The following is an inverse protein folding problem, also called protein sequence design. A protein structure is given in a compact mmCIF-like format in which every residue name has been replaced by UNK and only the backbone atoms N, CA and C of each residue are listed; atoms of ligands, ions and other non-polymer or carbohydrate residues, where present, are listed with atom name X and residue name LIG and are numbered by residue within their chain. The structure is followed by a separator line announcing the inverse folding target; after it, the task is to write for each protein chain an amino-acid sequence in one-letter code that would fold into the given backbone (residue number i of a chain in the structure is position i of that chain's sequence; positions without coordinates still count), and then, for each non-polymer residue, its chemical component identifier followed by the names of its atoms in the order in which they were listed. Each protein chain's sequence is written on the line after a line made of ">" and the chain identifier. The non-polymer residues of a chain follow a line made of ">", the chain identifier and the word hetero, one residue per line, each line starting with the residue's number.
data_IF_112934688508
#
_entry.id   IF_112934688508
#
_cell.length_a   1.000
_cell.length_b   1.000
_cell.length_c   1.000
_cell.angle_alpha   90.00
_cell.angle_beta   90.00
_cell.angle_gamma   90.00
#
_symmetry.space_group_name_H-M   'P 1'
#
loop_
_entity.id
_entity.type
_entity.pdbx_description
1 polymer ?
#
# COMPACT_ATOMS: atom_id res chain seq x y z
N UNK A 1 -17.94 3.63 -18.05
CA UNK A 1 -18.12 4.04 -16.12
C UNK A 1 -16.92 2.77 -15.58
N UNK A 2 -15.89 2.98 -15.41
CA UNK A 2 -15.21 2.06 -14.24
C UNK A 2 -15.70 1.45 -13.16
N UNK A 3 -15.97 0.35 -12.11
CA UNK A 3 -16.44 0.66 -10.89
C UNK A 3 -14.65 -0.41 -10.38
N UNK A 4 -14.69 0.19 -9.25
CA UNK A 4 -13.75 0.27 -8.42
C UNK A 4 -14.10 -0.11 -6.94
N UNK A 5 -13.13 -1.22 -6.24
CA UNK A 5 -13.40 -2.08 -4.79
C UNK A 5 -12.10 -1.59 -4.06
N UNK A 6 -11.54 -0.67 -3.62
CA UNK A 6 -10.49 -0.55 -2.82
C UNK A 6 -10.34 -1.42 -1.44
N UNK A 7 -9.58 -2.30 -1.39
CA UNK A 7 -9.08 -3.10 0.43
C UNK A 7 -8.14 -3.00 0.57
N UNK A 8 -8.81 -2.82 2.21
CA UNK A 8 -7.55 -2.05 2.92
C UNK A 8 -6.80 -3.61 3.36
N UNK A 9 -5.45 -3.31 4.38
CA UNK A 9 -4.67 -4.11 4.75
C UNK A 9 -5.07 -5.58 5.00
N UNK A 10 -4.56 -6.75 4.63
CA UNK A 10 -5.35 -7.60 4.79
C UNK A 10 -4.28 -8.73 5.85
N UNK A 11 -3.40 -8.40 6.09
CA UNK A 11 -2.76 -9.00 7.32
C UNK A 11 -2.99 -10.96 7.80
N UNK A 12 -2.95 -11.11 6.84
CA UNK A 12 -3.13 -12.61 6.53
C UNK A 12 -4.62 -13.14 5.97
N UNK A 13 -5.33 -11.86 5.98
CA UNK A 13 -7.03 -12.54 5.71
C UNK A 13 -7.16 -12.95 3.78
N UNK A 14 -7.90 -13.65 4.07
CA UNK A 14 -8.62 -14.12 2.69
C UNK A 14 -8.88 -13.35 1.60
N UNK A 15 -8.19 -13.30 0.60
CA UNK A 15 -8.48 -12.32 -0.50
C UNK A 15 -9.41 -12.56 -1.05
N UNK A 16 -9.83 -13.63 -1.24
CA UNK A 16 -11.38 -14.01 -1.93
C UNK A 16 -12.83 -13.31 -1.16
N UNK A 17 -12.42 -12.92 0.05
CA UNK A 17 -13.47 -12.77 0.43
C UNK A 17 -14.21 -10.98 0.38
N UNK A 18 -13.01 -10.43 -0.21
CA UNK A 18 -12.97 -8.84 -0.60
C UNK A 18 -13.29 -9.25 -1.78
N UNK A 19 -12.80 -9.81 -2.80
CA UNK A 19 -12.95 -9.80 -4.05
C UNK A 19 -14.40 -9.42 -4.74
N UNK A 20 -14.71 -8.34 -5.64
CA UNK A 20 -15.88 -8.19 -6.25
C UNK A 20 -15.07 -8.32 -8.01
N UNK A 21 -15.88 -9.67 -8.28
CA UNK A 21 -15.34 -9.86 -10.09
C UNK A 21 -16.44 -8.40 -11.43
N UNK A 22 -17.25 -7.60 -10.71
CA UNK A 22 -17.77 -6.44 -11.50
C UNK A 22 -16.92 -4.84 -10.94
N UNK A 23 -15.98 -5.15 -10.55
CA UNK A 23 -15.13 -3.99 -10.15
C UNK A 23 -13.52 -4.30 -10.39
N UNK A 24 -12.48 -3.49 -10.49
CA UNK A 24 -11.11 -3.17 -10.33
C UNK A 24 -11.07 -3.37 -9.29
N UNK A 25 -10.39 -4.23 -8.68
CA UNK A 25 -10.26 -4.47 -7.01
C UNK A 25 -8.39 -4.27 -6.55
N UNK A 26 -8.77 -3.20 -6.06
CA UNK A 26 -7.00 -2.54 -5.69
C UNK A 26 -6.69 -2.88 -4.26
N UNK A 27 -5.61 -3.86 -4.20
CA UNK A 27 -5.35 -4.27 -2.71
C UNK A 27 -3.97 -3.22 -2.29
N UNK A 28 -4.15 -3.04 -1.41
CA UNK A 28 -3.41 -1.65 -0.82
C UNK A 28 -1.78 -1.71 -0.34
N UNK A 29 -1.55 -3.48 0.16
CA UNK A 29 -0.46 -3.64 0.59
C UNK A 29 -0.56 -4.45 2.36
N UNK A 30 0.02 -5.10 3.05
CA UNK A 30 0.44 -5.49 4.16
C UNK A 30 -0.29 -6.92 4.16
N UNK A 31 0.06 -8.08 3.35
CA UNK A 31 -0.11 -9.17 3.35
C UNK A 31 0.06 -10.34 4.21
N UNK A 32 1.20 -9.98 5.00
CA UNK A 32 1.88 -10.85 6.12
C UNK A 32 1.05 -10.17 7.60
N UNK A 33 2.17 -10.76 8.50
CA UNK A 33 1.92 -10.31 10.00
C UNK A 33 0.67 -9.48 10.21
N UNK A 34 -0.23 -10.97 10.41
CA UNK A 34 -1.35 -10.37 11.31
C UNK A 34 -1.35 -9.74 12.66
N UNK A 35 -2.75 -9.27 12.96
CA UNK A 35 -3.01 -9.17 14.27
C UNK A 35 -3.04 -9.91 15.46
N UNK A 36 -3.20 -11.10 14.97
CA UNK A 36 -4.01 -12.09 15.67
C UNK A 36 -3.00 -13.18 15.95
N UNK A 37 -3.40 -14.69 16.89
CA UNK A 37 -2.84 -15.66 16.21
C UNK A 37 -3.28 -16.32 14.91
N UNK A 38 -2.40 -16.67 14.34
CA UNK A 38 -2.58 -17.20 12.13
C UNK A 38 -1.49 -18.05 12.33
N UNK A 39 -1.55 -19.23 12.18
CA UNK A 39 -0.55 -20.16 11.49
C UNK A 39 0.06 -19.36 9.72
N UNK A 40 1.18 -19.62 10.12
CA UNK A 40 1.84 -18.85 9.13
C UNK A 40 1.56 -19.56 7.69
N UNK A 41 1.33 -20.83 7.80
CA UNK A 41 0.36 -21.92 6.82
C UNK A 41 -0.44 -21.30 5.93
N UNK A 42 -1.57 -20.88 7.02
CA UNK A 42 -2.82 -20.03 6.59
C UNK A 42 -2.63 -18.66 5.74
N UNK A 43 -1.42 -17.63 6.46
CA UNK A 43 -1.06 -16.95 5.92
C UNK A 43 -0.34 -16.82 4.05
N UNK A 44 0.07 -17.99 4.27
CA UNK A 44 0.93 -18.28 2.89
C UNK A 44 -0.27 -18.64 1.88
N UNK A 45 -1.20 -19.01 2.59
CA UNK A 45 -2.33 -19.78 1.64
C UNK A 45 -3.46 -18.82 1.21
N UNK A 46 -3.49 -17.76 1.48
CA UNK A 46 -4.00 -17.09 1.51
C UNK A 46 -3.50 -15.56 0.97
N UNK A 47 -2.09 -15.29 0.54
CA UNK A 47 -1.30 -14.57 -0.07
C UNK A 47 -1.22 -15.63 -1.26
N UNK A 48 -0.63 -16.82 -1.41
CA UNK A 48 -1.20 -17.17 -2.98
C UNK A 48 -1.98 -17.25 -3.65
N UNK A 49 -3.65 -17.53 -2.98
CA UNK A 49 -4.67 -17.21 -3.51
C UNK A 49 -4.79 -15.82 -3.85
N UNK A 50 -4.44 -14.41 -3.63
CA UNK A 50 -3.89 -13.30 -4.26
C UNK A 50 -3.39 -13.66 -5.47
N UNK A 51 -2.00 -14.12 -5.52
CA UNK A 51 -1.57 -14.58 -6.91
C UNK A 51 -2.34 -14.79 -8.08
N UNK A 52 -2.93 -15.99 -7.20
CA UNK A 52 -3.59 -16.60 -8.18
C UNK A 52 -5.13 -15.83 -8.87
N UNK A 53 -5.37 -15.10 -7.57
CA UNK A 53 -6.60 -14.65 -8.68
C UNK A 53 -5.96 -12.98 -9.33
N UNK A 54 -4.64 -12.55 -9.40
CA UNK A 54 -3.99 -11.74 -10.13
C UNK A 54 -3.67 -12.19 -11.45
N UNK A 55 -3.58 -13.83 -11.53
CA UNK A 55 -3.16 -14.43 -12.68
C UNK A 55 -4.66 -14.43 -13.48
N UNK A 56 -5.67 -15.07 -12.97
CA UNK A 56 -6.78 -15.18 -13.71
C UNK A 56 -7.63 -13.72 -14.31
N UNK A 57 -7.41 -12.83 -13.27
CA UNK A 57 -8.00 -11.38 -13.45
C UNK A 57 -7.00 -10.59 -13.75
N UNK A 58 -6.07 -10.36 -14.53
CA UNK A 58 -4.87 -9.15 -14.59
C UNK A 58 -5.73 -7.95 -14.61
N UNK A 59 -6.44 -8.07 -15.26
CA UNK A 59 -6.87 -6.22 -15.68
C UNK A 59 -7.82 -5.87 -14.57
N UNK A 60 -8.70 -6.54 -13.96
CA UNK A 60 -9.61 -6.49 -12.48
C UNK A 60 -8.49 -6.42 -11.24
N UNK A 61 -7.19 -6.76 -11.03
CA UNK A 61 -6.79 -6.82 -9.87
C UNK A 61 -5.63 -6.22 -9.59
N UNK A 62 -5.69 -4.93 -8.83
CA UNK A 62 -4.23 -4.45 -8.74
C UNK A 62 -3.79 -4.79 -7.51
N UNK A 63 -2.43 -5.03 -7.26
CA UNK A 63 -1.44 -5.18 -6.07
C UNK A 63 -0.23 -4.39 -5.78
N UNK A 64 -1.13 -3.46 -4.57
CA UNK A 64 0.34 -2.60 -4.30
C UNK A 64 0.83 -2.69 -3.40
N UNK A 65 1.87 -2.71 -2.80
CA UNK A 65 2.78 -2.85 -1.58
C UNK A 65 2.54 -2.04 0.05
N UNK A 66 2.49 -2.40 0.56
CA UNK A 66 2.42 -2.25 2.12
C UNK A 66 4.20 -2.10 2.80
N UNK A 67 4.02 -1.26 4.05
CA UNK A 67 5.31 -1.24 4.98
C UNK A 67 5.72 -2.64 5.23
N UNK A 68 4.82 -3.55 5.83
CA UNK A 68 5.05 -4.89 6.46
C UNK A 68 5.36 -6.08 5.12
N UNK A 69 4.91 -5.61 3.83
CA UNK A 69 5.49 -6.23 2.77
C UNK A 69 6.78 -5.48 2.65
N UNK A 70 7.41 -4.41 2.76
CA UNK A 70 8.84 -3.92 2.45
C UNK A 70 9.86 -4.20 2.78
N UNK A 71 9.31 -4.83 4.58
CA UNK A 71 10.87 -5.09 5.36
C UNK A 71 11.09 -6.89 5.19
N UNK A 72 9.85 -7.46 4.05
CA UNK A 72 10.68 -8.61 4.01
C UNK A 72 11.15 -8.56 2.04
N UNK A 73 10.75 -7.89 1.40
CA UNK A 73 11.54 -7.62 -0.29
C UNK A 73 12.76 -7.09 0.07
N UNK A 74 12.76 -5.75 0.96
CA UNK A 74 14.06 -4.91 1.15
C UNK A 74 14.79 -5.27 2.45
N UNK A 75 16.30 -5.73 2.19
CA UNK A 75 16.99 -6.41 3.64
C UNK A 75 17.20 -4.70 4.00
N UNK A 76 17.73 -5.08 5.77
CA UNK A 76 17.43 -4.25 6.71
C UNK A 76 17.01 -3.73 7.21
N UNK A 77 15.39 -3.60 7.13
CA UNK A 77 14.11 -3.14 7.57
C UNK A 77 13.40 -3.96 8.35
N UNK A 78 13.02 -3.92 9.65
CA UNK A 78 12.88 -5.04 10.25
C UNK A 78 11.94 -4.30 11.47
N UNK A 79 10.09 -4.31 11.04
CA UNK A 79 9.70 -3.62 12.36
C UNK A 79 8.57 -4.51 13.17
N UNK A 80 7.41 -4.24 13.38
CA UNK A 80 6.77 -4.67 14.55
C UNK A 80 6.33 -5.52 13.36
N UNK A 81 6.25 -7.23 14.23
CA UNK A 81 5.55 -8.07 13.81
C UNK A 81 6.32 -8.77 12.68
N UNK A 82 7.34 -8.41 12.30
CA UNK A 82 8.68 -9.07 11.30
C UNK A 82 8.92 -10.08 12.01
N UNK A 83 8.23 -11.44 11.09
CA UNK A 83 8.82 -13.00 11.82
C UNK A 83 9.81 -13.17 11.03
N UNK A 84 10.49 -13.29 12.07
CA UNK A 84 11.92 -13.85 11.63
C UNK A 84 12.25 -15.03 11.04
N UNK A 85 11.35 -16.00 11.98
CA UNK A 85 11.27 -17.42 11.53
C UNK A 85 10.81 -18.02 9.95
N UNK A 86 10.17 -16.65 9.30
CA UNK A 86 9.33 -17.07 7.78
C UNK A 86 9.86 -16.02 7.24
N UNK A 87 10.65 -15.24 7.46
CA UNK A 87 11.07 -13.86 6.60
C UNK A 87 11.82 -14.40 5.20
N UNK A 88 12.93 -15.44 5.33
CA UNK A 88 13.36 -16.09 3.66
C UNK A 88 11.76 -16.54 2.80
N UNK A 89 11.29 -17.22 3.52
CA UNK A 89 10.20 -18.12 2.76
C UNK A 89 9.23 -16.81 2.17
N UNK A 90 8.72 -15.80 2.93
CA UNK A 90 7.70 -14.73 2.55
C UNK A 90 8.34 -14.08 1.74
N UNK A 91 9.81 -13.83 2.17
CA UNK A 91 10.64 -13.45 0.73
C UNK A 91 10.31 -13.71 -0.59
N UNK A 92 10.56 -15.17 -1.03
CA UNK A 92 10.55 -15.93 -1.93
C UNK A 92 9.48 -16.22 -2.51
N UNK A 93 8.38 -15.77 -1.87
CA UNK A 93 6.71 -15.43 -2.53
C UNK A 93 7.04 -14.60 -3.13
N UNK A 94 7.59 -13.06 -2.68
CA UNK A 94 7.31 -12.18 -3.06
C UNK A 94 8.75 -11.98 -4.38
N UNK A 95 9.60 -12.56 -4.24
CA UNK A 95 10.58 -12.79 -5.72
C UNK A 95 10.15 -13.64 -6.69
N UNK A 96 9.28 -14.65 -6.36
CA UNK A 96 8.15 -15.73 -7.34
C UNK A 96 7.21 -14.94 -7.93
N UNK A 97 6.70 -13.94 -7.45
CA UNK A 97 5.40 -12.92 -7.64
C UNK A 97 6.00 -11.81 -8.23
N UNK A 98 6.85 -11.35 -8.09
CA UNK A 98 7.26 -10.04 -8.45
C UNK A 98 6.54 -9.17 -9.62
N UNK A 99 6.43 -9.92 -10.51
CA UNK A 99 5.70 -9.43 -12.28
C UNK A 99 4.07 -9.40 -11.67
N UNK A 100 4.23 -9.55 -10.75
CA UNK A 100 2.19 -9.91 -10.47
C UNK A 100 1.70 -8.46 -9.36
N UNK A 101 2.95 -7.63 -8.85
CA UNK A 101 3.44 -6.55 -8.43
C UNK A 101 2.87 -5.23 -9.32
N UNK A 102 2.02 -4.59 -8.81
CA UNK A 102 1.73 -2.95 -10.06
C UNK A 102 2.66 -2.53 -9.04
N UNK A 103 2.79 -2.54 -8.22
CA UNK A 103 3.82 -1.36 -7.78
C UNK A 103 3.62 -0.90 -6.47
N UNK A 104 3.67 0.80 -5.59
CA UNK A 104 3.46 1.22 -4.49
C UNK A 104 2.46 1.90 -4.65
N UNK A 105 2.04 2.74 -6.39
CA UNK A 105 1.16 3.66 -6.35
C UNK A 105 0.16 2.67 -7.76
N UNK A 106 -1.44 3.73 -7.54
CA UNK A 106 -2.33 3.26 -8.64
C UNK A 106 -3.11 4.41 -8.88
N UNK A 107 -3.83 4.51 -9.96
CA UNK A 107 -4.43 5.84 -10.24
C UNK A 107 -5.85 4.69 -10.64
N UNK A 108 -6.94 5.15 -9.75
CA UNK A 108 -8.80 4.63 -9.54
C UNK A 108 -9.25 5.44 -10.12
N UNK A 109 -9.20 5.66 -11.26
CA UNK A 109 -9.98 6.80 -12.03
C UNK A 109 -10.31 8.09 -11.31
N UNK A 110 -8.67 8.70 -11.06
CA UNK A 110 -8.63 10.31 -10.77
C UNK A 110 -8.09 10.60 -9.52
N UNK A 111 -8.42 9.07 -8.56
CA UNK A 111 -7.97 9.08 -7.02
C UNK A 111 -6.61 8.40 -7.13
N UNK A 112 -5.96 8.95 -6.26
CA UNK A 112 -3.82 8.68 -6.02
C UNK A 112 -4.66 7.46 -4.75
N UNK A 113 -4.25 5.91 -5.25
CA UNK A 113 -4.00 4.69 -4.10
C UNK A 113 -2.51 4.75 -3.91
N UNK A 114 -2.65 4.44 -2.82
CA UNK A 114 -1.38 4.28 -2.23
C UNK A 114 -0.94 3.88 -0.92
N UNK A 115 -0.17 2.46 -0.22
CA UNK A 115 -0.17 2.26 1.40
C UNK A 115 -0.50 2.94 2.00
N UNK A 116 0.16 4.18 2.51
CA UNK A 116 0.12 4.92 3.44
C UNK A 116 -0.30 6.59 3.05
N UNK A 117 -0.25 6.84 1.77
CA UNK A 117 -0.56 8.46 1.26
C UNK A 117 0.59 8.94 0.80
N UNK A 118 1.00 10.03 -0.04
CA UNK A 118 1.64 11.13 -0.63
C UNK A 118 1.75 12.56 -0.01
N UNK A 119 2.95 12.83 0.82
CA UNK A 119 2.97 14.13 1.18
C UNK A 119 3.83 14.83 0.15
N UNK A 120 3.25 16.25 -0.06
CA UNK A 120 4.31 16.98 -0.82
C UNK A 120 5.50 16.98 -0.90
N UNK A 121 5.96 17.27 0.30
CA UNK A 121 7.28 17.58 1.09
C UNK A 121 8.19 15.59 0.93
N UNK A 122 7.20 14.83 0.55
CA UNK A 122 8.22 13.19 -0.04
C UNK A 122 8.14 13.34 -1.43
N UNK A 123 7.64 14.15 -1.93
CA UNK A 123 7.73 13.94 -3.03
C UNK A 123 9.16 14.78 -3.90
N UNK A 124 9.07 16.34 -3.30
CA UNK A 124 9.56 17.54 -3.42
C UNK A 124 11.20 16.74 -3.31
N UNK A 125 11.52 16.05 -1.78
CA UNK A 125 12.76 14.99 -1.53
C UNK A 125 13.05 14.57 -2.40
N UNK A 126 12.27 13.31 -3.27
CA UNK A 126 12.52 12.66 -4.13
C UNK A 126 12.65 13.24 -5.78
N UNK A 127 12.47 14.56 -6.18
CA UNK A 127 12.89 14.90 -7.10
C UNK A 127 11.58 15.10 -7.93
N UNK A 128 10.47 14.55 -7.52
CA UNK A 128 9.01 14.31 -8.33
C UNK A 128 7.87 15.65 -7.87
N UNK A 129 8.53 16.89 -8.28
CA UNK A 129 8.32 18.11 -8.57
C UNK A 129 6.86 18.33 -9.99
N UNK A 130 7.34 17.81 -10.74
CA UNK A 130 6.68 18.62 -12.08
C UNK A 130 5.60 17.20 -12.81
N UNK A 131 4.32 17.06 -12.79
CA UNK A 131 3.48 16.17 -13.05
C UNK A 131 2.53 16.85 -13.85
N UNK A 132 2.12 16.23 -15.32
CA UNK A 132 1.17 16.90 -15.62
C UNK A 132 -0.65 16.08 -15.11
N UNK A 133 -0.42 15.01 -14.86
CA UNK A 133 -1.56 13.83 -15.25
C UNK A 133 -1.34 13.22 -13.60
N UNK A 134 -2.23 12.57 -13.06
CA UNK A 134 -2.15 11.48 -11.57
C UNK A 134 -1.21 10.21 -12.27
N UNK A 135 -1.07 10.18 -13.84
CA UNK A 135 -0.75 8.89 -14.19
C UNK A 135 1.08 9.25 -14.39
N UNK A 136 1.11 10.64 -14.72
CA UNK A 136 2.46 10.64 -14.64
C UNK A 136 3.09 10.59 -13.19
N UNK A 137 2.20 11.25 -12.07
CA UNK A 137 2.26 11.06 -10.54
C UNK A 137 3.15 9.61 -10.53
N UNK A 138 1.62 8.30 -10.84
CA UNK A 138 2.09 7.38 -10.35
C UNK A 138 3.18 6.42 -11.14
N UNK A 139 3.48 6.75 -12.56
CA UNK A 139 4.42 6.32 -13.41
C UNK A 139 5.88 6.92 -12.24
N UNK A 140 5.68 8.08 -11.98
CA UNK A 140 7.27 8.71 -11.37
C UNK A 140 7.05 7.99 -9.81
N UNK A 141 6.46 7.30 -9.04
CA UNK A 141 6.39 7.23 -7.40
C UNK A 141 6.65 5.56 -8.15
N UNK A 142 5.92 5.09 -8.89
CA UNK A 142 6.28 3.34 -9.03
C UNK A 142 7.90 3.09 -9.92
N UNK A 143 8.61 4.50 -10.49
CA UNK A 143 10.18 4.33 -10.82
C UNK A 143 11.00 4.24 -9.80
N UNK A 144 10.58 4.93 -8.53
CA UNK A 144 11.13 4.96 -7.52
C UNK A 144 11.33 4.00 -6.72
N UNK A 145 10.03 3.14 -6.95
CA UNK A 145 9.96 1.63 -6.36
C UNK A 145 11.13 0.40 -7.65
N UNK A 146 10.82 0.42 -8.55
CA UNK A 146 11.50 -0.60 -9.52
C UNK A 146 13.10 0.24 -9.38
N UNK A 147 13.89 0.94 -9.55
CA UNK A 147 15.05 1.21 -9.02
C UNK A 147 15.62 0.59 -8.12
N UNK A 148 15.88 -0.48 -8.15
CA UNK A 148 16.66 -1.50 -6.95
C UNK A 148 17.55 -0.67 -6.14
N UNK A 149 18.58 0.15 -6.84
CA UNK A 149 19.26 1.18 -6.08
C UNK A 149 18.48 2.24 -5.26
N UNK A 150 17.75 2.93 -5.52
CA UNK A 150 16.83 3.75 -5.20
C UNK A 150 15.53 3.49 -4.16
N UNK A 151 15.19 2.05 -4.13
CA UNK A 151 13.84 1.86 -3.43
C UNK A 151 14.47 1.54 -2.11
N UNK A 152 14.94 1.20 -1.59
CA UNK A 152 15.42 1.37 0.13
C UNK A 152 15.39 2.56 0.64
N UNK A 153 16.36 3.82 -0.19
CA UNK A 153 16.34 5.27 0.94
C UNK A 153 14.84 5.57 0.36
N UNK A 154 13.96 5.38 -0.78
CA UNK A 154 12.77 5.70 -1.25
C UNK A 154 11.35 5.58 0.05
N UNK A 155 11.54 4.78 0.09
CA UNK A 155 10.39 3.79 1.03
C UNK A 155 10.79 3.41 2.52
N UNK A 156 12.12 3.44 2.76
CA UNK A 156 12.42 2.83 4.24
C UNK A 156 11.79 3.51 4.98
N UNK A 157 12.05 3.39 6.63
CA UNK A 157 11.48 4.24 7.32
C UNK A 157 12.86 5.01 8.22
N UNK A 158 13.64 4.49 7.61
CA UNK A 158 14.96 5.60 7.71
C UNK A 158 15.58 6.48 6.78
N UNK A 159 15.68 7.91 6.79
CA UNK A 159 16.51 8.68 5.86
C UNK A 159 17.19 9.26 6.02
N UNK A 160 18.57 8.86 5.56
CA UNK A 160 20.23 9.31 5.84
C UNK A 160 20.83 8.90 7.22
N UNK A 161 20.20 7.62 7.50
CA UNK A 161 20.77 7.07 8.85
C UNK A 161 19.54 7.56 10.10
N UNK A 162 18.97 8.25 9.55
CA UNK A 162 18.54 9.29 11.19
C UNK A 162 16.41 8.08 10.51
N UNK A 163 16.33 7.34 11.84
CA UNK A 163 15.00 6.92 12.24
C UNK A 163 14.08 8.28 11.96
N UNK A 164 12.97 8.22 10.82
CA UNK A 164 12.06 9.01 11.26
C UNK A 164 10.67 9.14 12.36
N UNK A 165 9.94 9.85 12.80
CA UNK A 165 9.44 9.56 14.06
C UNK A 165 8.38 7.85 14.02
N UNK A 166 8.94 7.15 14.42
CA UNK A 166 8.05 5.71 14.48
C UNK A 166 6.58 5.64 14.54
N UNK A 167 6.23 7.21 15.14
CA UNK A 167 4.17 7.03 15.01
C UNK A 167 4.29 7.84 13.42
N UNK A 168 4.94 8.31 12.98
CA UNK A 168 4.55 8.45 11.48
C UNK A 168 3.96 10.10 10.99
N UNK A 169 4.52 11.09 12.59
CA UNK A 169 4.31 12.17 11.90
C UNK A 169 5.40 13.18 11.30
N UNK A 170 6.73 12.48 10.73
CA UNK A 170 7.14 13.42 9.94
C UNK A 170 6.29 13.36 8.35
N UNK A 171 6.00 14.54 7.95
CA UNK A 171 5.55 15.12 6.54
C UNK A 171 6.49 14.79 5.79
N UNK A 172 8.34 13.77 5.55
CA UNK A 172 8.60 12.96 4.98
C UNK A 172 8.65 11.73 4.74
N UNK A 173 8.03 11.63 5.57
CA UNK A 173 7.63 9.82 5.66
C UNK A 173 7.16 9.41 3.99
N UNK A 174 7.47 8.34 3.97
CA UNK A 174 7.27 7.80 2.26
C UNK A 174 5.69 7.37 2.01
N UNK A 175 5.46 6.93 1.17
CA UNK A 175 4.43 6.52 0.73
C UNK A 175 3.52 4.67 1.31
N UNK A 176 4.84 4.84 2.31
CA UNK A 176 4.43 3.53 3.03
C UNK A 176 4.30 3.38 5.09
N UNK A 177 4.49 4.87 4.96
CA UNK A 177 4.32 5.12 6.66
C UNK A 177 3.72 6.27 7.04
N UNK A 178 3.76 7.03 6.10
CA UNK A 178 3.26 8.44 6.59
C UNK A 178 1.34 8.33 7.36
N UNK A 179 1.51 8.71 8.51
CA UNK A 179 0.03 8.13 9.21
C UNK A 179 -1.24 9.17 9.04
N UNK A 180 -2.21 8.81 9.15
CA UNK A 180 -3.89 9.71 8.76
C UNK A 180 -3.50 11.02 9.06
N UNK A 181 -3.02 11.11 10.37
CA UNK A 181 -3.08 12.22 11.40
C UNK A 181 -2.33 13.63 10.51
N UNK A 182 -1.35 13.02 10.20
CA UNK A 182 -0.19 13.80 9.09
C UNK A 182 -0.86 14.24 7.79
N UNK A 183 -1.33 13.40 7.20
CA UNK A 183 -1.89 13.52 5.90
C UNK A 183 -3.08 14.62 5.87
N UNK A 184 -3.78 14.63 7.14
CA UNK A 184 -4.58 15.67 7.39
C UNK A 184 -4.47 17.07 7.54
N UNK A 185 -3.25 16.96 8.59
CA UNK A 185 -2.68 18.08 8.72
C UNK A 185 -1.77 18.91 8.18
N UNK A 186 -1.32 18.36 6.88
CA UNK A 186 -1.08 18.95 5.83
C UNK A 186 -1.24 20.47 5.42
N UNK A 187 -0.33 21.28 5.47
CA UNK A 187 -1.02 22.85 4.97
C UNK A 187 -1.20 22.86 3.43
N UNK A 188 -0.48 22.03 2.76
CA UNK A 188 0.06 21.74 1.30
C UNK A 188 -0.06 20.29 1.25
N UNK A 189 -1.50 20.24 0.15
CA UNK A 189 -1.41 18.83 -0.16
C UNK A 189 -1.05 18.36 -1.75
N UNK A 190 -1.37 17.27 -2.07
CA UNK A 190 -1.14 17.47 -4.07
C UNK A 190 -2.68 17.54 -4.23
N UNK A 191 -2.53 17.82 -5.77
CA UNK A 191 -3.53 18.21 -5.99
C UNK A 191 -4.72 17.17 -6.28
N UNK A 192 -4.35 15.66 -5.91
CA UNK A 192 -5.10 14.35 -6.50
C UNK A 192 -5.69 14.31 -5.30
N UNK A 193 -6.63 13.41 -5.00
CA UNK A 193 -7.26 13.22 -3.80
C UNK A 193 -6.85 11.68 -3.88
N UNK A 194 -6.95 11.07 -2.69
CA UNK A 194 -6.37 9.96 -2.41
C UNK A 194 -6.93 8.89 -1.55
N UNK A 195 -6.84 7.50 -1.56
CA UNK A 195 -7.36 6.76 -1.22
C UNK A 195 -6.07 5.40 -0.32
N UNK A 196 -6.28 5.60 1.03
CA UNK A 196 -5.03 4.86 1.80
C UNK A 196 -5.40 3.88 2.62
N UNK A 197 -4.66 3.16 3.36
CA UNK A 197 -4.66 2.25 4.12
C UNK A 197 -4.10 2.59 5.36
N UNK A 198 -2.80 1.33 5.74
CA UNK A 198 -1.67 1.59 6.87
C UNK A 198 -2.32 2.38 7.98
N UNK A 199 -3.14 3.09 8.18
CA UNK A 199 -3.58 3.57 9.60
C UNK A 199 -5.40 3.09 9.88
N UNK A 200 -5.15 2.35 10.98
CA UNK A 200 -6.17 1.39 11.10
C UNK A 200 -7.83 2.44 11.75
N UNK A 201 -9.12 2.58 11.48
CA UNK A 201 -9.96 2.82 11.66
C UNK A 201 -10.72 1.79 11.62
N UNK A 202 -11.86 2.19 12.82
CA UNK A 202 -12.95 1.35 12.58
C UNK A 202 -13.91 0.53 11.98
N UNK A 203 -14.23 2.02 11.17
CA UNK A 203 -14.64 1.55 9.55
C UNK A 203 -13.88 2.63 8.81
N UNK A 204 -14.30 2.70 7.43
CA UNK A 204 -13.89 3.68 6.13
C UNK A 204 -14.35 5.06 6.74
N UNK A 205 -13.06 6.10 6.63
CA UNK A 205 -12.78 7.15 6.96
C UNK A 205 -12.81 7.93 5.78
N UNK A 206 -14.09 9.06 5.25
CA UNK A 206 -13.75 9.80 4.64
C UNK A 206 -13.44 11.48 4.82
N UNK A 207 -12.69 11.85 4.37
CA UNK A 207 -12.30 13.51 4.45
C UNK A 207 -12.13 13.64 2.91
N UNK A 208 -12.30 15.34 3.16
CA UNK A 208 -12.20 15.51 1.90
C UNK A 208 -11.50 15.99 0.65
N UNK A 209 -9.81 15.19 1.12
CA UNK A 209 -8.67 14.91 0.47
C UNK A 209 -8.28 13.37 0.50
N UNK A 210 -8.99 12.84 1.07
CA UNK A 210 -8.58 11.47 1.80
C UNK A 210 -9.81 10.21 2.20
N UNK A 211 -9.61 9.21 1.66
CA UNK A 211 -10.34 8.25 1.83
C UNK A 211 -9.37 7.33 2.57
N UNK A 212 -9.58 6.79 3.84
CA UNK A 212 -9.05 5.62 4.66
C UNK A 212 -9.52 4.41 5.21
N UNK A 213 -8.83 3.61 4.51
CA UNK A 213 -9.54 2.32 3.73
C UNK A 213 -8.99 0.73 4.72
N UNK A 214 -8.12 1.24 5.20
CA UNK A 214 -7.62 0.54 6.66
C UNK A 214 -8.71 0.49 7.97
N UNK A 215 -9.67 -0.90 7.90
CA UNK A 215 -10.63 -0.66 8.72
C UNK A 215 -10.84 -2.10 8.70
N UNK A 216 -10.14 -3.78 8.22
CA UNK A 216 -10.47 -5.00 8.06
C UNK A 216 -10.45 -5.56 9.22
N UNK A 217 -9.54 -4.74 10.14
CA UNK A 217 -9.63 -5.76 11.80
C UNK A 217 -11.02 -5.16 12.64
N UNK A 218 -11.47 -4.22 12.13
CA UNK A 218 -13.15 -3.92 12.86
C UNK A 218 -14.36 -4.10 12.34
N UNK A 219 -14.09 -4.14 11.04
CA UNK A 219 -15.66 -4.21 10.13
C UNK A 219 -14.71 -5.30 8.65
N UNK A 220 -16.01 -5.70 7.59
CA UNK A 220 -15.29 -6.32 6.73
C UNK A 220 -15.70 -5.33 4.82
N UNK A 221 -15.73 -3.97 5.89
CA UNK A 221 -16.00 -3.06 4.48
C UNK A 221 -14.78 -2.96 3.70
N UNK A 222 -15.29 -2.64 2.42
CA UNK A 222 -14.63 -2.19 1.11
C UNK A 222 -14.63 -0.96 0.66
N UNK A 223 -13.79 0.30 0.03
CA UNK A 223 -14.41 1.37 -0.42
C UNK A 223 -14.75 1.15 -2.37
N UNK A 224 -15.97 0.98 -2.62
CA UNK A 224 -16.49 1.24 -3.74
C UNK A 224 -17.32 2.00 -4.53
N UNK A 225 -16.62 2.55 -5.63
CA UNK A 225 -17.06 3.79 -6.11
C UNK A 225 -16.94 3.57 -7.75
N UNK A 226 -17.70 4.97 -8.76
CA UNK A 226 -17.41 4.33 -9.83
C UNK A 226 -17.15 5.64 -10.29
N UNK A 227 -16.60 5.48 -11.76
CA UNK A 227 -16.52 7.08 -12.78
C UNK A 227 -16.84 6.84 -13.91
N UNK A 228 -16.85 8.26 -14.08
CA UNK A 228 -17.53 8.36 -15.75
C UNK A 228 -16.64 7.28 -16.72
#
# INVERSE_FOLDING_TARGET
>A
MKKYNIIGDLHGKDPLKYFDKDCINVFVGDYFDPYWDMPFEDQQENVLKLFELKEHNKENVVILLGNHDFHYICPGERYSRYSRKHAHQIKQIFDEFEDLIDGVAYNAGGYLVTHAGVSPLWLKTHGIEEYKTIDDLVESINNLWWDKERRFYSFSFEYNGHAFDVYGESHQQSPMWIRAQTLIELKSKIEFPQIVGHTQFRDIMLNLDYTFVDCLNYCDNTFKFETE
#
